data_IF_678339680752
#
_entry.id   IF_678339680752
#
_cell.length_a   1.000
_cell.length_b   1.000
_cell.length_c   1.000
_cell.angle_alpha   90.00
_cell.angle_beta   90.00
_cell.angle_gamma   90.00
#
_symmetry.space_group_name_H-M   'P 1'
#
loop_
_entity.id
_entity.type
_entity.pdbx_description
1 polymer ?
#
# COMPACT_ATOMS: atom_id res chain seq x y z
N UNK A 1 -21.89 20.65 -4.03
CA UNK A 1 -20.16 20.36 -4.23
C UNK A 1 -20.19 18.93 -4.50
N UNK A 2 -19.20 19.00 -5.85
CA UNK A 2 -18.62 17.90 -6.14
C UNK A 2 -17.79 17.12 -5.04
N UNK A 3 -18.17 15.42 -5.27
CA UNK A 3 -16.72 14.89 -3.89
C UNK A 3 -15.26 15.07 -5.02
N UNK A 4 -15.39 15.42 -6.21
CA UNK A 4 -14.14 15.45 -7.03
C UNK A 4 -13.69 16.43 -6.60
N UNK A 5 -13.88 18.10 -6.36
CA UNK A 5 -13.72 18.80 -5.95
C UNK A 5 -13.14 19.32 -4.21
N UNK A 6 -13.42 18.39 -3.83
CA UNK A 6 -13.26 18.00 -2.58
C UNK A 6 -11.96 17.49 -2.67
N UNK A 7 -11.60 16.34 -3.20
CA UNK A 7 -10.93 15.27 -3.32
C UNK A 7 -9.78 16.60 -3.81
N UNK A 8 -9.68 17.22 -4.83
CA UNK A 8 -9.01 18.07 -5.10
C UNK A 8 -8.11 19.30 -4.78
N UNK A 9 -9.32 19.39 -3.32
CA UNK A 9 -8.70 20.71 -2.27
C UNK A 9 -7.67 20.28 -1.42
N UNK A 10 -8.03 18.82 -1.23
CA UNK A 10 -7.05 18.03 -0.29
C UNK A 10 -6.28 17.69 -0.89
N UNK A 11 -5.79 16.93 -2.14
CA UNK A 11 -4.28 17.24 -2.74
C UNK A 11 -3.28 18.26 -2.87
N UNK A 12 -4.30 19.43 -3.29
CA UNK A 12 -3.58 20.53 -3.23
C UNK A 12 -3.04 20.85 -2.22
N UNK A 13 -3.99 20.82 -1.04
CA UNK A 13 -3.09 21.27 0.71
C UNK A 13 -2.10 20.02 0.68
N UNK A 14 -2.13 19.45 0.52
CA UNK A 14 -1.60 17.86 0.73
C UNK A 14 0.09 18.63 0.28
N UNK A 15 0.47 18.57 -1.35
CA UNK A 15 1.06 18.86 -2.39
C UNK A 15 1.81 20.28 -1.63
N UNK A 16 1.49 21.12 -0.68
CA UNK A 16 2.18 22.29 -0.16
C UNK A 16 2.38 22.17 1.10
N UNK A 17 2.70 20.74 1.74
CA UNK A 17 2.35 20.16 3.24
C UNK A 17 1.51 20.91 4.40
N UNK A 18 0.29 21.66 4.04
CA UNK A 18 -0.66 21.68 4.50
C UNK A 18 -1.24 20.79 4.96
N UNK A 19 -0.89 20.37 6.29
CA UNK A 19 -2.07 18.83 6.23
C UNK A 19 -3.51 19.05 6.84
N UNK A 20 -2.95 20.19 8.18
CA UNK A 20 -4.69 20.41 8.31
C UNK A 20 -5.75 20.48 7.45
N UNK A 21 -5.48 21.35 6.70
CA UNK A 21 -6.77 21.57 5.73
C UNK A 21 -6.57 20.30 4.82
N UNK A 22 -5.72 19.90 4.69
CA UNK A 22 -5.99 18.64 3.30
C UNK A 22 -6.73 17.51 4.08
N UNK A 23 -6.22 17.32 5.41
CA UNK A 23 -6.94 16.25 6.48
C UNK A 23 -8.77 16.57 6.53
N UNK A 24 -8.80 18.15 6.55
CA UNK A 24 -10.01 18.64 6.98
C UNK A 24 -10.52 18.24 5.49
N UNK A 25 -10.43 18.52 4.20
CA UNK A 25 -11.18 18.22 3.26
C UNK A 25 -11.00 17.10 2.74
N UNK A 26 -9.93 16.22 3.08
CA UNK A 26 -9.84 14.20 2.90
C UNK A 26 -11.22 14.05 3.80
N UNK A 27 -11.43 14.71 5.10
CA UNK A 27 -12.84 13.58 5.87
C UNK A 27 -13.38 14.41 5.03
N UNK A 28 -14.48 15.16 4.65
CA UNK A 28 -15.71 15.72 4.06
C UNK A 28 -15.48 14.82 2.85
N UNK A 29 -14.52 14.55 2.00
CA UNK A 29 -14.52 13.72 1.18
C UNK A 29 -15.10 12.44 1.69
N UNK A 30 -14.40 11.46 2.43
CA UNK A 30 -14.58 10.57 3.04
C UNK A 30 -16.45 10.36 3.68
N UNK A 31 -16.97 11.37 4.12
CA UNK A 31 -18.43 11.66 4.34
C UNK A 31 -19.47 11.61 3.26
N UNK A 32 -19.01 12.24 2.28
CA UNK A 32 -19.94 12.64 0.96
C UNK A 32 -19.52 11.31 0.36
N UNK A 33 -18.39 10.72 0.48
CA UNK A 33 -18.12 9.58 -0.60
C UNK A 33 -18.63 8.15 -0.48
N UNK A 34 -18.87 8.13 1.61
CA UNK A 34 -19.88 7.10 2.01
C UNK A 34 -21.28 6.94 1.92
N UNK A 35 -21.78 8.28 2.00
CA UNK A 35 -22.82 8.55 1.87
C UNK A 35 -23.58 8.33 -0.13
N UNK A 36 -22.46 8.33 -0.58
CA UNK A 36 -22.81 8.09 -2.67
C UNK A 36 -22.67 6.29 -2.59
N UNK A 37 -21.94 5.84 -1.93
CA UNK A 37 -21.54 4.35 -1.20
C UNK A 37 -23.27 3.70 -0.86
N UNK A 38 -24.09 4.48 -0.33
CA UNK A 38 -24.69 3.80 0.61
C UNK A 38 -26.15 3.97 0.07
N UNK A 39 -26.22 5.20 -1.20
CA UNK A 39 -27.06 5.45 -2.24
C UNK A 39 -26.81 4.74 -3.21
N UNK A 40 -26.19 4.00 -3.51
CA UNK A 40 -25.75 2.94 -4.50
C UNK A 40 -24.89 3.25 -5.98
N UNK A 41 -24.27 4.94 -5.53
CA UNK A 41 -23.76 5.59 -6.55
C UNK A 41 -22.21 4.58 -6.80
N UNK A 42 -21.80 4.27 -7.95
CA UNK A 42 -20.70 3.81 -7.80
C UNK A 42 -19.32 4.25 -7.77
N UNK A 43 -18.86 5.45 -7.79
CA UNK A 43 -18.18 6.65 -7.73
C UNK A 43 -17.95 6.96 -6.53
N UNK A 44 -18.83 6.67 -5.29
CA UNK A 44 -18.80 6.51 -3.93
C UNK A 44 -17.28 5.90 -3.48
N UNK A 45 -17.00 4.42 -4.01
CA UNK A 45 -16.17 3.85 -3.47
C UNK A 45 -14.61 4.43 -4.07
N UNK A 46 -14.54 4.86 -5.10
CA UNK A 46 -13.55 5.35 -5.79
C UNK A 46 -13.19 6.61 -5.19
N UNK A 47 -13.93 7.54 -4.24
CA UNK A 47 -13.43 8.41 -3.82
C UNK A 47 -13.30 8.36 -2.37
N UNK A 48 -14.25 6.96 -1.97
CA UNK A 48 -13.71 6.61 -0.49
C UNK A 48 -12.27 5.89 -0.03
N UNK A 49 -11.83 5.34 -1.33
CA UNK A 49 -10.80 4.74 -1.39
C UNK A 49 -9.97 5.88 -1.41
N UNK A 50 -9.71 7.02 -2.47
CA UNK A 50 -8.83 8.17 -2.40
C UNK A 50 -8.74 8.91 -1.56
N UNK A 51 -9.59 9.00 -0.78
CA UNK A 51 -9.43 9.73 0.55
C UNK A 51 -8.93 9.59 1.56
N UNK A 52 -9.18 7.76 1.66
CA UNK A 52 -8.75 7.38 3.12
C UNK A 52 -7.33 7.25 2.87
N UNK A 53 -6.65 6.66 1.41
CA UNK A 53 -5.46 6.80 1.24
C UNK A 53 -4.87 7.96 1.78
N UNK A 54 -5.92 9.22 1.39
CA UNK A 54 -4.47 10.69 1.69
C UNK A 54 -4.62 10.94 3.12
N UNK A 55 -5.63 10.34 3.74
CA UNK A 55 -5.53 10.63 4.99
C UNK A 55 -4.55 9.55 5.79
N UNK A 56 -4.43 8.20 5.58
CA UNK A 56 -3.53 7.59 5.55
C UNK A 56 -2.04 8.05 5.10
N UNK A 57 -2.10 8.82 4.43
CA UNK A 57 -0.74 9.48 3.82
C UNK A 57 -0.28 10.35 4.90
N UNK A 58 -1.35 11.17 5.30
CA UNK A 58 -1.18 12.27 5.93
C UNK A 58 -0.66 11.87 7.88
N UNK A 59 -1.21 10.98 8.24
CA UNK A 59 -1.14 10.32 9.71
C UNK A 59 0.39 9.75 9.64
N UNK A 60 0.98 8.79 8.29
CA UNK A 60 1.73 9.37 8.19
C UNK A 60 2.95 10.02 8.32
N UNK A 61 3.05 11.01 7.40
CA UNK A 61 3.58 11.91 7.66
C UNK A 61 3.61 12.99 9.26
N UNK A 62 2.52 12.70 10.01
CA UNK A 62 2.41 13.26 11.09
C UNK A 62 2.99 12.48 12.29
N UNK A 63 3.78 11.48 11.29
CA UNK A 63 4.22 10.16 12.18
C UNK A 63 3.23 8.89 13.55
N UNK A 64 1.92 9.18 12.85
CA UNK A 64 0.58 8.68 13.75
C UNK A 64 0.67 7.16 12.98
N UNK A 65 2.16 6.52 13.05
CA UNK A 65 2.07 5.03 12.29
C UNK A 65 0.90 4.24 12.46
N UNK A 66 0.36 3.68 13.94
CA UNK A 66 -0.42 2.95 14.00
C UNK A 66 -2.19 3.06 13.21
N UNK A 67 -2.21 4.60 13.65
CA UNK A 67 -3.57 4.73 12.63
C UNK A 67 -3.79 4.89 11.52
N UNK A 68 -2.18 5.19 10.89
CA UNK A 68 -1.94 5.09 9.70
C UNK A 68 -2.08 3.75 8.94
N UNK A 69 -1.75 2.70 9.71
CA UNK A 69 -1.97 1.09 9.37
C UNK A 69 -3.00 0.83 9.58
N UNK A 70 -3.98 1.38 10.64
CA UNK A 70 -5.34 0.69 10.28
C UNK A 70 -6.07 1.08 9.57
N UNK A 71 -6.13 2.09 9.13
CA UNK A 71 -6.30 2.79 7.97
C UNK A 71 -6.46 1.93 6.91
N UNK A 72 -4.85 1.69 6.29
CA UNK A 72 -4.66 1.24 5.11
C UNK A 72 -5.03 0.15 4.73
N UNK A 73 -5.24 -0.80 6.67
CA UNK A 73 -5.90 -2.29 6.40
C UNK A 73 -7.21 -2.37 6.08
N UNK A 74 -8.16 -1.22 6.42
CA UNK A 74 -9.63 -0.64 6.68
C UNK A 74 -9.57 -0.50 4.96
N UNK A 75 -8.69 0.02 3.92
CA UNK A 75 -9.15 0.25 2.83
C UNK A 75 -8.82 -1.23 2.29
N UNK A 76 -7.82 -2.23 2.45
CA UNK A 76 -7.88 -3.02 1.87
C UNK A 76 -8.64 -4.54 2.19
N UNK A 77 -9.41 -4.12 3.55
CA UNK A 77 -10.72 -5.17 3.45
C UNK A 77 -11.84 -4.50 3.01
N UNK A 78 -11.69 -3.36 2.77
CA UNK A 78 -12.72 -2.62 1.87
C UNK A 78 -12.94 -2.82 0.28
N UNK A 79 -11.48 -3.05 0.15
CA UNK A 79 -11.22 -3.06 -1.09
C UNK A 79 -11.26 -4.80 -1.61
N UNK A 80 -11.39 -5.88 -0.57
CA UNK A 80 -11.89 -7.02 -0.59
C UNK A 80 -13.20 -7.05 -0.92
N UNK A 81 -14.54 -6.69 -0.13
CA UNK A 81 -15.25 -6.97 -0.27
C UNK A 81 -15.83 -5.96 -2.19
N UNK A 82 -15.46 -5.08 -2.74
CA UNK A 82 -15.52 -4.38 -3.56
C UNK A 82 -14.44 -5.34 -5.19
N UNK A 83 -13.78 -6.53 -4.46
CA UNK A 83 -13.20 -7.11 -5.69
C UNK A 83 -12.22 -6.22 -5.95
N UNK A 84 -11.79 -5.30 -5.81
CA UNK A 84 -10.50 -4.35 -5.82
C UNK A 84 -9.26 -5.19 -5.89
N UNK A 85 -8.47 -6.44 -6.40
CA UNK A 85 -7.38 -6.75 -6.20
C UNK A 85 -6.19 -5.43 -5.99
N UNK A 86 -6.19 -4.57 -6.86
CA UNK A 86 -5.63 -3.45 -6.80
C UNK A 86 -4.97 -2.63 -5.36
N UNK A 87 -6.37 -2.64 -4.99
CA UNK A 87 -6.28 -1.67 -3.79
C UNK A 87 -6.20 -2.59 -2.34
N UNK A 88 -6.90 -3.88 -2.50
CA UNK A 88 -6.27 -5.40 -1.48
C UNK A 88 -4.39 -5.43 -1.65
N UNK A 89 -4.08 -5.43 -2.40
CA UNK A 89 -2.50 -5.23 -2.70
C UNK A 89 -2.04 -3.74 -2.06
N UNK A 90 -2.47 -2.74 -2.56
CA UNK A 90 -1.80 -1.64 -2.11
C UNK A 90 -1.85 -0.68 -0.13
N UNK A 91 -3.44 -1.30 -0.01
CA UNK A 91 -3.64 -0.98 0.83
C UNK A 91 -2.27 -1.63 2.49
N UNK A 92 -2.57 -3.58 1.72
CA UNK A 92 -1.46 -4.33 3.08
C UNK A 92 -0.07 -3.92 2.52
N UNK A 93 0.34 -3.44 1.53
CA UNK A 93 1.82 -3.21 1.26
C UNK A 93 2.11 -1.88 2.14
N UNK A 94 1.12 -0.99 2.47
CA UNK A 94 1.69 0.14 3.25
C UNK A 94 1.55 -0.55 4.50
N UNK A 95 0.48 -1.08 5.18
CA UNK A 95 0.97 -1.94 6.23
C UNK A 95 2.33 -2.09 6.43
N UNK A 96 2.57 -3.40 5.32
CA UNK A 96 3.91 -4.02 5.36
C UNK A 96 5.16 -3.11 5.21
N UNK A 97 4.97 -2.01 4.83
CA UNK A 97 6.14 -0.74 4.69
C UNK A 97 6.06 -0.16 5.59
N UNK A 98 5.19 0.52 6.53
CA UNK A 98 5.27 1.31 7.75
C UNK A 98 5.59 0.00 9.14
N UNK A 99 5.70 -0.92 8.89
CA UNK A 99 5.87 -1.99 9.88
C UNK A 99 7.66 -2.10 9.59
N UNK A 100 8.02 -2.46 8.39
CA UNK A 100 9.32 -2.18 7.80
C UNK A 100 10.42 -1.08 8.48
N UNK A 101 9.89 0.14 7.99
CA UNK A 101 10.18 1.43 8.58
C UNK A 101 10.18 1.13 10.14
N UNK A 102 9.28 0.62 10.74
CA UNK A 102 9.47 0.36 12.56
C UNK A 102 10.54 -0.28 13.14
N UNK A 103 11.50 -1.24 11.60
CA UNK A 103 11.92 -2.51 12.05
C UNK A 103 11.11 -4.02 12.48
N UNK A 104 10.17 -4.05 12.24
CA UNK A 104 9.33 -5.04 12.81
C UNK A 104 9.03 -5.74 11.51
N UNK A 105 10.46 -6.94 11.63
CA UNK A 105 10.45 -7.73 10.50
C UNK A 105 9.49 -8.78 9.69
N UNK A 106 8.91 -9.60 11.20
CA UNK A 106 8.17 -10.50 10.90
C UNK A 106 6.69 -9.83 10.54
N UNK A 107 5.63 -8.65 11.76
CA UNK A 107 4.72 -8.27 10.74
C UNK A 107 4.83 -7.27 9.47
N UNK A 108 5.88 -7.00 9.00
CA UNK A 108 6.33 -6.27 7.96
C UNK A 108 6.04 -7.31 6.72
N UNK A 109 6.82 -8.82 7.00
CA UNK A 109 6.23 -9.92 5.97
C UNK A 109 5.52 -10.24 5.53
N UNK A 110 5.08 -10.52 6.77
CA UNK A 110 3.37 -11.05 7.32
C UNK A 110 2.07 -10.01 6.07
N UNK A 111 2.36 -8.66 5.76
CA UNK A 111 2.31 -7.75 5.67
C UNK A 111 2.44 -7.81 3.95
N UNK A 112 3.41 -7.96 3.71
CA UNK A 112 3.59 -7.87 2.48
C UNK A 112 3.32 -9.56 1.49
N UNK A 113 3.36 -10.14 2.42
CA UNK A 113 2.67 -11.96 2.18
C UNK A 113 1.08 -11.80 1.44
N UNK A 114 0.13 -10.69 2.74
CA UNK A 114 -1.22 -10.40 2.46
C UNK A 114 -1.28 -9.56 1.03
N UNK A 115 -0.41 -9.05 0.73
CA UNK A 115 -0.15 -8.08 -0.34
C UNK A 115 -0.31 -8.82 -1.59
N UNK A 116 0.76 -9.66 -1.59
CA UNK A 116 0.89 -10.63 -2.77
C UNK A 116 -0.47 -11.37 -3.11
N UNK A 117 -0.97 -11.61 -1.82
CA UNK A 117 -2.23 -12.46 -2.22
C UNK A 117 -2.89 -11.87 -2.56
N UNK A 118 -3.26 -10.86 -1.94
CA UNK A 118 -4.69 -9.75 -2.80
C UNK A 118 -4.12 -9.65 -4.54
N UNK A 119 -2.59 -9.04 -4.48
CA UNK A 119 -2.29 -9.06 -6.24
C UNK A 119 -1.84 -10.12 -6.71
N UNK A 120 -2.28 -11.04 -6.34
CA UNK A 120 -2.05 -12.39 -7.21
C UNK A 120 -3.34 -12.43 -8.37
N UNK A 121 -4.47 -11.91 -8.19
CA UNK A 121 -5.52 -12.19 -8.62
C UNK A 121 -5.56 -10.72 -10.12
N UNK A 122 -4.51 -10.15 -9.65
CA UNK A 122 -4.38 -9.09 -11.03
C UNK A 122 -3.53 -9.64 -11.76
N UNK A 123 -4.09 -9.30 -13.59
CA UNK A 123 -3.45 -9.86 -14.19
C UNK A 123 -2.09 -9.74 -14.37
N UNK A 124 -0.94 -10.68 -15.33
CA UNK A 124 0.43 -10.57 -15.02
C UNK A 124 0.77 -9.37 -15.19
N UNK A 125 0.68 -8.89 -16.40
CA UNK A 125 0.91 -7.61 -17.02
C UNK A 125 0.62 -6.67 -16.03
N UNK A 126 -0.25 -6.22 -14.76
CA UNK A 126 -0.47 -5.20 -13.72
C UNK A 126 0.26 -5.75 -12.62
N UNK A 127 0.58 -7.21 -12.26
CA UNK A 127 1.83 -7.19 -11.75
C UNK A 127 2.91 -6.68 -11.96
N UNK A 128 3.66 -7.06 -13.46
CA UNK A 128 4.80 -6.16 -13.44
C UNK A 128 5.29 -5.08 -13.51
N UNK A 129 3.99 -4.43 -13.66
CA UNK A 129 3.84 -2.83 -13.90
C UNK A 129 3.25 -2.11 -12.44
N UNK A 130 3.23 -2.86 -11.78
CA UNK A 130 2.81 -1.92 -10.83
C UNK A 130 3.75 -2.08 -9.11
N UNK A 131 3.29 -1.73 -7.96
CA UNK A 131 3.86 -2.02 -6.45
C UNK A 131 3.60 -3.28 -6.02
N UNK A 132 3.23 -4.96 -7.08
CA UNK A 132 3.43 -5.54 -6.81
C UNK A 132 4.65 -6.29 -7.11
N UNK A 133 5.78 -5.90 -7.58
CA UNK A 133 7.11 -6.26 -7.73
C UNK A 133 7.59 -5.79 -6.66
N UNK A 134 7.99 -4.26 -5.92
CA UNK A 134 8.66 -3.75 -4.57
C UNK A 134 7.51 -4.60 -3.39
N UNK A 135 6.09 -4.98 -3.63
CA UNK A 135 5.97 -5.53 -2.51
C UNK A 135 6.62 -7.48 -2.76
N UNK A 136 6.69 -7.86 -3.37
CA UNK A 136 7.58 -9.20 -3.68
C UNK A 136 9.21 -8.61 -3.14
N UNK A 137 9.73 -7.67 -3.85
CA UNK A 137 10.87 -7.74 -3.19
C UNK A 137 11.31 -7.61 -1.79
N UNK A 138 10.41 -6.69 -1.02
CA UNK A 138 10.02 -6.38 0.48
C UNK A 138 10.03 -7.78 1.55
N UNK A 139 9.08 -8.77 0.54
CA UNK A 139 8.76 -10.12 1.35
C UNK A 139 9.66 -11.01 1.39
N UNK A 140 10.70 -11.00 0.02
CA UNK A 140 12.01 -11.75 -0.05
C UNK A 140 12.72 -10.90 0.89
N UNK A 141 12.81 -9.89 0.52
CA UNK A 141 14.01 -9.13 1.81
C UNK A 141 13.46 -9.43 3.71
N UNK A 142 12.49 -8.72 4.07
CA UNK A 142 11.89 -9.07 4.89
C UNK A 142 11.85 -10.96 5.64
N UNK A 143 11.75 -11.71 4.61
CA UNK A 143 11.36 -13.34 5.13
C UNK A 143 13.00 -13.65 5.40
N UNK A 144 13.57 -13.31 4.19
CA UNK A 144 15.13 -14.06 4.62
C UNK A 144 15.97 -13.75 6.16
N UNK A 145 15.11 -12.71 6.88
CA UNK A 145 15.56 -12.51 7.81
C UNK A 145 14.49 -12.76 9.36
N UNK A 146 13.63 -13.44 8.74
CA UNK A 146 12.82 -13.96 10.13
C UNK A 146 12.24 -15.60 9.51
N UNK A 147 12.89 -16.75 8.32
CA UNK A 147 12.38 -17.64 8.05
C UNK A 147 13.29 -18.17 7.74
N UNK A 148 13.01 -19.56 7.61
CA UNK A 148 13.87 -20.69 7.31
C UNK A 148 14.55 -20.55 5.49
N UNK A 149 15.47 -20.62 5.07
CA UNK A 149 15.97 -20.73 3.71
C UNK A 149 14.80 -21.51 2.86
N UNK A 150 14.87 -22.98 3.26
CA UNK A 150 13.23 -23.72 2.75
C UNK A 150 11.83 -23.06 2.23
N UNK A 151 11.34 -21.84 3.68
CA UNK A 151 10.35 -21.51 3.07
C UNK A 151 10.72 -20.37 2.21
N UNK A 152 11.64 -19.61 2.12
CA UNK A 152 11.56 -18.51 1.29
C UNK A 152 11.91 -18.85 -0.26
N UNK A 153 12.03 -20.17 -0.49
CA UNK A 153 11.99 -21.26 -2.03
C UNK A 153 10.74 -21.73 -2.46
N UNK A 154 9.95 -21.59 -1.20
CA UNK A 154 8.58 -21.41 -1.47
C UNK A 154 7.56 -20.11 -1.83
N UNK A 155 8.05 -19.34 -1.55
CA UNK A 155 7.84 -17.62 -1.96
C UNK A 155 8.60 -17.62 -3.77
N UNK A 156 9.95 -17.87 -3.68
CA UNK A 156 10.86 -17.92 -5.01
C UNK A 156 9.81 -18.30 -6.12
N UNK A 157 9.20 -19.53 -5.69
CA UNK A 157 8.76 -20.41 -6.74
C UNK A 157 7.33 -20.16 -7.37
N UNK A 158 6.81 -19.36 -6.45
CA UNK A 158 5.42 -18.66 -6.54
C UNK A 158 5.68 -17.79 -7.34
N UNK A 159 6.51 -16.78 -6.79
CA UNK A 159 6.92 -15.36 -7.71
C UNK A 159 7.43 -15.82 -9.05
N UNK A 160 7.78 -16.71 -9.75
CA UNK A 160 8.24 -17.35 -10.54
C UNK A 160 6.95 -17.38 -11.98
N UNK A 161 5.90 -18.25 -10.97
CA UNK A 161 4.63 -18.62 -11.70
C UNK A 161 3.89 -17.30 -11.45
N UNK A 162 3.80 -16.22 -10.82
CA UNK A 162 3.39 -15.01 -11.18
C UNK A 162 3.79 -14.02 -11.75
N UNK A 163 5.17 -13.76 -12.12
CA UNK A 163 5.64 -12.71 -12.66
C UNK A 163 6.59 -13.61 -14.06
N UNK A 164 7.08 -14.15 -14.12
CA UNK A 164 7.54 -15.56 -15.29
C UNK A 164 8.93 -15.75 -14.78
N UNK A 165 9.77 -15.95 -15.87
CA UNK A 165 11.32 -16.56 -15.55
C UNK A 165 12.07 -15.97 -15.29
N UNK A 166 11.73 -14.37 -15.78
CA UNK A 166 12.85 -13.27 -15.63
C UNK A 166 12.37 -12.65 -13.77
N UNK A 167 11.77 -13.26 -13.06
CA UNK A 167 11.07 -12.74 -12.23
C UNK A 167 12.25 -12.06 -11.41
N UNK A 168 12.91 -12.72 -10.95
CA UNK A 168 14.53 -12.39 -10.25
C UNK A 168 15.04 -10.82 -10.56
N UNK A 169 15.08 -10.23 -11.97
CA UNK A 169 15.39 -9.56 -12.83
C UNK A 169 14.52 -8.04 -12.19
N UNK A 170 13.15 -8.67 -12.26
CA UNK A 170 12.06 -7.56 -12.09
C UNK A 170 12.11 -7.32 -10.51
N UNK A 171 12.06 -7.96 -10.12
CA UNK A 171 11.79 -7.89 -8.16
C UNK A 171 13.49 -7.44 -7.74
N UNK A 172 14.26 -7.91 -7.90
CA UNK A 172 16.02 -7.33 -7.70
C UNK A 172 16.59 -6.48 -8.57
N UNK A 173 16.31 -5.59 -8.75
CA UNK A 173 17.06 -4.73 -9.18
C UNK A 173 17.46 -3.32 -8.71
N UNK A 174 18.42 -2.60 -9.78
CA UNK A 174 18.81 -1.17 -8.86
C UNK A 174 17.97 -0.44 -8.02
N UNK A 175 16.88 -0.16 -8.41
CA UNK A 175 16.08 0.73 -8.13
C UNK A 175 14.83 0.25 -7.10
N UNK A 176 15.31 -1.27 -7.00
CA UNK A 176 14.22 -1.17 -5.19
C UNK A 176 15.53 -1.55 -4.42
N UNK A 177 16.82 -1.56 -4.61
CA UNK A 177 17.74 -1.92 -4.11
C UNK A 177 18.06 -0.12 -3.09
N UNK A 178 17.80 0.75 -3.91
CA UNK A 178 17.88 2.04 -3.84
C UNK A 178 17.11 2.50 -2.67
N UNK A 179 15.88 1.75 -2.59
CA UNK A 179 14.55 1.55 -1.27
C UNK A 179 14.80 1.49 -0.20
N UNK A 180 15.79 0.23 -0.28
CA UNK A 180 16.39 -0.43 0.60
C UNK A 180 17.17 0.80 1.85
N UNK A 181 18.12 1.39 0.84
CA UNK A 181 19.43 2.60 1.13
C UNK A 181 18.47 3.80 1.99
N UNK A 182 17.33 4.16 1.94
CA UNK A 182 16.63 5.31 2.27
C UNK A 182 16.49 5.36 3.55
N UNK A 183 16.22 3.57 4.07
CA UNK A 183 16.56 3.12 5.46
C UNK A 183 17.65 3.53 6.69
N UNK A 184 18.54 3.25 5.93
CA UNK A 184 19.94 3.18 6.37
C UNK A 184 20.39 5.04 6.75
N UNK A 185 19.67 5.82 5.64
CA UNK A 185 20.15 7.12 5.85
C UNK A 185 19.59 7.58 7.53
N UNK A 186 18.26 7.27 7.34
CA UNK A 186 17.34 7.75 8.77
C UNK A 186 18.24 7.42 10.19
N UNK A 187 19.40 6.68 10.33
CA UNK A 187 19.67 6.13 11.20
C UNK A 187 21.01 7.43 11.46
N UNK A 188 21.46 8.27 10.45
CA UNK A 188 22.14 9.18 11.12
C UNK A 188 22.13 10.66 10.52
N UNK A 189 20.91 11.09 10.17
CA UNK A 189 20.06 12.25 9.88
C UNK A 189 19.30 13.02 10.54
#
# INVERSE_FOLDING_TARGET
>A
IYISSLFIASEAFYAIREYKDSMKYSEITLNEAQKAMMGGDTTGYSYWKMAASMKAAILTAEKKRDEAISLYKEIALKAVEQKDAYYVMEGYRMCGFLRYEEGKMESAFEFFLLSLAGGSYLPENIRRNSTFTYAAYLALHTGKQVRAPSDIEILEKQLQEWLGKDWRELVDNPSMRQAKARRKKNIFS
#
